data_IF_666088804370
#
_entry.id   IF_666088804370
#
_cell.length_a   1.000
_cell.length_b   1.000
_cell.length_c   1.000
_cell.angle_alpha   90.00
_cell.angle_beta   90.00
_cell.angle_gamma   90.00
#
_symmetry.space_group_name_H-M   'P 1'
#
loop_
_entity.id
_entity.type
_entity.pdbx_description
1 polymer ?
#
# COMPACT_ATOMS: atom_id res chain seq x y z
N UNK A 1 -8.75 29.00 -7.82
CA UNK A 1 -9.04 27.75 -8.06
C UNK A 1 -7.85 26.97 -8.40
N UNK A 2 -7.45 25.55 -8.10
CA UNK A 2 -6.34 24.70 -7.60
C UNK A 2 -6.10 23.81 -8.21
N UNK A 3 -4.41 23.80 -8.55
CA UNK A 3 -4.29 22.32 -9.47
C UNK A 3 -4.85 21.40 -8.57
N UNK A 4 -5.14 19.77 -9.38
CA UNK A 4 -5.97 18.88 -9.13
C UNK A 4 -5.54 17.34 -10.17
N UNK A 5 -5.34 16.46 -9.49
CA UNK A 5 -5.56 15.32 -10.61
C UNK A 5 -6.88 14.48 -10.57
N UNK A 6 -6.93 14.49 -11.63
CA UNK A 6 -8.37 13.61 -12.17
C UNK A 6 -8.01 12.15 -12.49
N UNK A 7 -9.15 11.59 -13.03
CA UNK A 7 -9.11 10.29 -13.47
C UNK A 7 -10.35 10.40 -14.26
N UNK A 8 -9.39 10.28 -15.81
CA UNK A 8 -10.81 10.23 -17.05
C UNK A 8 -10.31 8.58 -17.81
N UNK A 9 -11.70 8.40 -18.34
CA UNK A 9 -11.35 7.58 -19.67
C UNK A 9 -11.30 7.79 -20.90
N UNK A 10 -9.95 7.51 -21.31
CA UNK A 10 -9.56 8.12 -23.10
C UNK A 10 -9.82 6.50 -23.72
N UNK A 11 -10.25 6.53 -24.76
CA UNK A 11 -10.58 5.14 -25.81
C UNK A 11 -10.51 3.67 -25.06
N UNK A 12 -11.08 3.83 -23.82
CA UNK A 12 -11.61 2.55 -22.85
C UNK A 12 -10.50 2.45 -21.52
N UNK A 13 -9.55 3.29 -22.09
CA UNK A 13 -8.42 3.08 -20.77
C UNK A 13 -8.50 4.26 -19.65
N UNK A 14 -8.35 3.90 -18.45
CA UNK A 14 -8.36 4.50 -17.58
C UNK A 14 -6.76 5.60 -17.57
N UNK A 15 -6.54 7.00 -17.39
CA UNK A 15 -5.86 7.63 -17.50
C UNK A 15 -6.07 8.71 -16.30
N UNK A 16 -5.03 9.54 -15.84
CA UNK A 16 -4.48 10.20 -14.55
C UNK A 16 -3.43 11.71 -15.32
N UNK A 17 -5.07 12.87 -14.58
CA UNK A 17 -3.87 14.15 -15.67
C UNK A 17 -3.94 14.79 -14.15
N UNK A 18 -3.06 15.60 -14.84
CA UNK A 18 -2.87 16.84 -13.37
C UNK A 18 -3.27 18.06 -14.24
N UNK A 19 -4.83 18.74 -13.89
CA UNK A 19 -5.61 19.80 -14.38
C UNK A 19 -5.64 20.84 -13.77
N UNK A 20 -5.22 22.64 -14.26
CA UNK A 20 -5.37 23.62 -13.79
C UNK A 20 -7.09 24.26 -14.31
N UNK A 21 -7.87 24.34 -13.06
CA UNK A 21 -9.16 24.81 -13.99
C UNK A 21 -9.59 24.26 -14.92
N UNK A 22 -9.57 22.87 -14.91
CA UNK A 22 -10.14 21.41 -15.61
C UNK A 22 -9.58 21.72 -16.73
N UNK A 23 -8.31 22.03 -17.29
CA UNK A 23 -7.21 22.39 -18.20
C UNK A 23 -6.14 21.59 -18.23
N UNK A 24 -5.57 20.75 -19.01
CA UNK A 24 -4.48 19.91 -18.61
C UNK A 24 -3.17 20.60 -18.48
N UNK A 25 -2.71 20.47 -17.24
CA UNK A 25 -0.73 21.02 -17.32
C UNK A 25 -0.28 20.55 -18.16
N UNK A 26 0.15 21.01 -19.25
CA UNK A 26 0.27 20.22 -20.44
C UNK A 26 1.84 19.74 -20.30
N UNK A 27 3.31 20.07 -19.78
CA UNK A 27 4.10 19.32 -19.40
C UNK A 27 4.07 18.47 -18.17
N UNK A 28 3.62 18.35 -17.34
CA UNK A 28 3.50 17.43 -16.29
C UNK A 28 2.84 16.47 -16.86
N UNK A 29 1.76 16.60 -17.98
CA UNK A 29 1.28 15.24 -18.75
C UNK A 29 2.00 14.83 -19.99
N UNK A 30 2.64 15.40 -20.14
CA UNK A 30 3.69 15.24 -21.19
C UNK A 30 4.83 14.18 -20.89
N UNK A 31 5.52 14.47 -19.50
CA UNK A 31 6.06 13.71 -18.99
C UNK A 31 6.26 12.24 -18.41
N UNK A 32 4.18 12.61 -17.82
CA UNK A 32 3.89 10.83 -17.55
C UNK A 32 3.93 9.86 -19.00
N UNK A 33 3.49 10.91 -19.82
CA UNK A 33 3.39 9.87 -21.49
C UNK A 33 4.51 9.54 -21.77
N UNK A 34 5.38 10.39 -21.70
CA UNK A 34 6.77 9.97 -22.42
C UNK A 34 7.42 9.14 -21.22
N UNK A 35 7.85 9.38 -20.09
CA UNK A 35 8.49 8.48 -19.42
C UNK A 35 7.89 7.85 -18.24
N UNK A 36 6.49 7.50 -18.42
CA UNK A 36 5.78 6.76 -17.43
C UNK A 36 4.38 6.16 -17.88
N UNK A 37 4.64 6.17 -19.51
CA UNK A 37 3.16 5.37 -20.13
C UNK A 37 2.57 4.40 -19.18
N UNK A 38 4.06 3.25 -19.02
CA UNK A 38 3.42 1.66 -18.47
C UNK A 38 2.94 1.38 -16.84
N UNK A 39 3.35 2.79 -16.42
CA UNK A 39 3.23 2.89 -14.73
C UNK A 39 1.23 2.48 -14.67
N UNK A 40 1.26 1.78 -13.61
CA UNK A 40 0.05 1.77 -12.60
C UNK A 40 -0.48 2.73 -12.58
N UNK A 41 -1.58 2.93 -12.47
CA UNK A 41 -2.79 4.66 -12.32
C UNK A 41 -2.23 4.87 -10.89
N UNK A 42 -2.34 4.60 -9.87
CA UNK A 42 -1.96 4.80 -8.86
C UNK A 42 -0.91 5.63 -8.54
N UNK A 43 0.12 4.43 -9.23
CA UNK A 43 1.81 5.48 -9.27
C UNK A 43 1.42 6.65 -10.06
N UNK A 44 1.07 6.66 -11.64
CA UNK A 44 0.62 8.04 -12.36
C UNK A 44 0.08 8.89 -10.85
N UNK A 45 -0.92 8.89 -10.37
CA UNK A 45 -1.26 9.51 -9.85
C UNK A 45 -0.47 10.30 -8.57
N UNK A 46 0.22 9.28 -8.06
CA UNK A 46 1.25 9.68 -7.23
C UNK A 46 2.70 10.85 -7.79
N UNK A 47 2.81 10.61 -8.58
CA UNK A 47 3.65 11.18 -9.61
C UNK A 47 3.52 12.89 -9.90
N UNK A 48 2.08 12.77 -10.45
CA UNK A 48 1.28 14.21 -10.46
C UNK A 48 1.15 14.73 -9.35
N UNK A 49 0.67 14.12 -8.20
CA UNK A 49 0.47 14.74 -6.59
C UNK A 49 1.63 15.41 -6.14
N UNK A 50 2.81 14.62 -6.16
CA UNK A 50 4.44 14.96 -6.42
C UNK A 50 5.04 16.17 -7.25
N UNK A 51 4.48 16.52 -8.67
CA UNK A 51 4.81 17.26 -9.61
C UNK A 51 3.74 18.62 -8.81
N UNK A 52 2.30 18.25 -8.27
CA UNK A 52 1.71 19.55 -7.89
C UNK A 52 1.86 20.14 -6.70
N UNK A 53 2.60 19.67 -5.83
CA UNK A 53 3.65 20.47 -4.74
C UNK A 53 4.74 21.24 -5.67
N UNK A 54 5.61 20.83 -6.84
CA UNK A 54 6.88 21.93 -7.64
C UNK A 54 5.65 22.92 -7.88
N UNK A 55 4.28 22.36 -8.97
CA UNK A 55 3.89 23.87 -9.28
C UNK A 55 3.55 25.14 -8.60
N UNK A 56 2.73 24.73 -7.13
CA UNK A 56 2.66 25.44 -6.53
C UNK A 56 3.62 25.82 -5.31
N UNK A 57 4.86 25.78 -5.43
CA UNK A 57 6.24 26.46 -5.16
C UNK A 57 6.54 27.29 -5.76
N UNK A 58 6.62 26.76 -7.70
CA UNK A 58 6.60 27.83 -8.54
C UNK A 58 6.10 28.71 -8.44
N UNK A 59 4.73 28.89 -8.58
CA UNK A 59 3.92 29.64 -8.38
C UNK A 59 3.85 30.97 -7.46
N UNK A 60 4.76 30.26 -5.77
CA UNK A 60 4.27 30.96 -4.61
C UNK A 60 5.63 32.07 -4.87
N UNK A 61 6.75 31.32 -5.24
CA UNK A 61 8.33 31.57 -5.52
C UNK A 61 8.31 32.96 -6.56
N UNK A 62 7.10 32.52 -7.48
CA UNK A 62 7.13 33.83 -8.94
C UNK A 62 8.06 33.16 -9.56
N UNK A 63 7.81 31.88 -9.96
CA UNK A 63 9.07 31.35 -10.85
C UNK A 63 8.30 30.41 -11.92
N UNK A 64 8.53 31.40 -13.39
CA UNK A 64 8.25 30.49 -14.95
C UNK A 64 9.17 29.86 -15.13
N UNK A 65 9.00 29.03 -14.60
CA UNK A 65 10.79 27.99 -15.00
C UNK A 65 10.19 27.47 -16.79
N UNK A 66 9.20 27.58 -17.53
CA UNK A 66 8.88 26.96 -18.70
C UNK A 66 9.82 28.63 -19.39
N UNK A 67 9.41 29.19 -18.77
CA UNK A 67 10.15 30.76 -19.80
C UNK A 67 11.19 31.04 -19.39
N UNK A 68 12.09 30.87 -18.11
CA UNK A 68 13.35 30.44 -18.22
C UNK A 68 14.19 29.46 -18.62
N UNK A 69 13.83 28.30 -19.05
CA UNK A 69 14.30 27.24 -19.43
C UNK A 69 14.03 27.68 -21.03
N UNK A 70 13.34 28.21 -21.84
CA UNK A 70 13.19 28.42 -22.97
C UNK A 70 14.07 29.80 -23.69
N UNK A 71 13.94 30.24 -22.81
CA UNK A 71 15.01 31.81 -23.10
C UNK A 71 16.45 31.66 -23.66
N UNK A 72 16.66 32.18 -24.70
CA UNK A 72 17.63 32.52 -25.40
C UNK A 72 18.64 33.56 -25.46
N UNK A 73 20.05 32.94 -25.91
CA UNK A 73 20.64 32.42 -25.96
C UNK A 73 20.78 31.28 -25.34
N UNK A 74 21.00 31.43 -23.83
CA UNK A 74 20.69 30.53 -22.58
C UNK A 74 20.11 30.49 -21.53
N UNK A 75 19.74 29.37 -21.60
CA UNK A 75 18.74 28.75 -20.98
C UNK A 75 19.06 28.88 -19.08
N UNK A 76 18.03 29.56 -18.41
CA UNK A 76 17.87 29.64 -17.13
C UNK A 76 17.38 28.39 -16.63
N UNK A 77 17.85 28.20 -15.58
CA UNK A 77 17.83 26.68 -15.02
C UNK A 77 17.58 26.85 -13.78
N UNK A 78 16.89 26.21 -12.57
CA UNK A 78 16.93 26.21 -10.84
C UNK A 78 18.09 26.45 -10.20
N UNK A 79 17.99 28.19 -9.59
CA UNK A 79 19.37 27.95 -8.70
C UNK A 79 19.40 26.62 -7.45
N UNK A 80 20.59 26.59 -6.95
CA UNK A 80 21.10 25.73 -5.97
C UNK A 80 20.04 26.36 -4.76
N UNK A 81 19.94 27.30 -3.98
CA UNK A 81 19.19 28.18 -3.50
C UNK A 81 17.43 27.70 -3.76
N UNK A 82 17.22 27.91 -5.07
CA UNK A 82 15.78 27.65 -4.92
C UNK A 82 15.47 25.97 -5.05
N UNK A 83 16.57 25.18 -5.19
CA UNK A 83 16.06 23.87 -5.26
C UNK A 83 16.42 23.72 -3.62
N UNK A 84 17.02 24.31 -2.76
CA UNK A 84 17.07 24.07 -1.32
C UNK A 84 15.82 24.26 -0.72
N UNK A 85 15.04 25.48 -0.99
CA UNK A 85 13.82 25.79 -0.45
C UNK A 85 13.02 25.14 -1.15
N UNK A 86 12.71 24.21 -2.03
CA UNK A 86 11.92 23.01 -2.65
C UNK A 86 12.07 22.42 -1.98
N UNK A 87 13.19 21.36 -1.51
CA UNK A 87 13.75 20.20 -0.69
C UNK A 87 13.00 20.47 0.69
N UNK A 88 13.30 21.66 1.30
CA UNK A 88 12.46 21.83 2.81
C UNK A 88 10.94 22.19 2.50
N UNK A 89 10.05 22.69 1.39
CA UNK A 89 8.96 22.43 1.17
C UNK A 89 8.59 20.61 0.52
N UNK A 90 9.30 20.08 0.18
CA UNK A 90 9.06 18.36 -0.06
C UNK A 90 8.67 17.78 1.07
N UNK A 91 9.16 17.99 2.13
CA UNK A 91 9.25 17.66 3.60
C UNK A 91 7.82 18.18 4.51
N UNK A 92 7.06 19.07 3.84
CA UNK A 92 5.81 19.57 4.43
C UNK A 92 4.43 18.86 4.64
N UNK A 93 3.73 18.45 5.17
CA UNK A 93 2.24 18.15 5.00
C UNK A 93 1.39 18.85 3.67
N UNK A 94 0.57 18.12 3.31
CA UNK A 94 -0.49 19.16 2.46
C UNK A 94 -1.08 20.37 3.58
N UNK A 95 -1.51 20.53 4.50
CA UNK A 95 -2.09 21.34 4.58
C UNK A 95 -1.28 22.30 5.59
N UNK A 96 0.11 21.95 6.05
CA UNK A 96 0.72 22.91 6.31
C UNK A 96 1.42 24.04 4.96
N UNK A 97 1.61 23.13 3.69
CA UNK A 97 2.00 24.01 2.45
C UNK A 97 0.79 24.95 2.25
N UNK A 98 -0.51 24.17 2.22
CA UNK A 98 -1.92 25.53 1.85
C UNK A 98 -1.65 26.83 2.76
N UNK A 99 -1.02 26.47 3.94
CA UNK A 99 -1.51 27.78 5.22
C UNK A 99 0.20 28.54 4.62
N UNK A 100 1.30 28.02 4.20
CA UNK A 100 2.36 28.75 3.82
C UNK A 100 2.10 29.53 2.85
N UNK A 101 1.38 28.60 1.70
CA UNK A 101 1.74 29.15 0.54
C UNK A 101 0.03 30.50 0.10
N UNK A 102 -0.67 30.32 1.21
CA UNK A 102 -1.26 31.25 1.39
C UNK A 102 -0.94 32.57 2.15
N UNK A 103 0.70 32.94 2.52
CA UNK A 103 1.07 33.77 2.92
C UNK A 103 0.69 33.94 4.55
N UNK A 104 0.70 32.78 5.08
CA UNK A 104 0.35 32.68 6.71
C UNK A 104 1.50 32.92 7.06
N UNK A 105 2.13 33.21 8.52
CA UNK A 105 3.38 32.98 9.25
C UNK A 105 2.80 32.16 10.31
N UNK A 106 3.30 30.87 9.86
CA UNK A 106 3.12 29.70 11.29
C UNK A 106 4.50 29.58 12.00
N UNK A 107 3.79 29.53 13.06
CA UNK A 107 5.26 29.51 14.53
C UNK A 107 5.67 28.05 14.00
N UNK A 108 6.97 27.95 14.34
CA UNK A 108 7.76 26.49 14.16
C UNK A 108 7.01 24.90 14.48
N UNK A 109 6.43 24.88 15.71
CA UNK A 109 5.78 24.07 16.16
C UNK A 109 4.13 23.65 15.03
N UNK A 110 3.50 24.61 14.35
CA UNK A 110 2.27 24.45 13.55
C UNK A 110 3.43 23.67 11.75
N UNK A 111 4.50 23.76 12.01
CA UNK A 111 4.86 22.69 10.68
C UNK A 111 5.08 21.07 11.15
N UNK A 112 3.77 20.97 9.96
CA UNK A 112 3.57 19.13 10.19
C UNK A 112 4.51 18.73 8.95
N UNK A 113 5.51 17.99 9.09
CA UNK A 113 6.10 17.34 7.80
C UNK A 113 5.43 15.53 7.41
N UNK A 114 5.88 15.31 6.60
CA UNK A 114 5.08 13.85 5.96
C UNK A 114 6.39 12.91 5.92
N UNK A 115 5.82 11.73 6.24
CA UNK A 115 6.55 10.62 6.66
C UNK A 115 8.20 10.57 5.73
N UNK A 116 9.31 10.38 6.18
CA UNK A 116 10.28 10.52 5.14
C UNK A 116 10.40 9.65 4.27
N UNK A 117 9.98 8.25 3.71
CA UNK A 117 9.85 7.92 2.36
C UNK A 117 8.95 8.55 1.50
N UNK A 118 7.92 9.25 1.75
CA UNK A 118 6.93 10.06 1.19
C UNK A 118 8.25 11.36 0.31
N UNK A 119 8.36 11.96 1.53
CA UNK A 119 9.33 12.75 1.06
C UNK A 119 10.11 13.07 0.47
N UNK A 120 10.90 11.86 0.24
CA UNK A 120 12.15 11.02 -0.55
C UNK A 120 11.50 11.09 -2.15
N UNK A 121 10.31 10.46 -2.16
CA UNK A 121 10.14 9.75 -3.30
C UNK A 121 9.44 11.52 -4.15
N UNK A 122 8.63 12.38 -3.22
CA UNK A 122 8.36 13.73 -3.73
C UNK A 122 9.51 14.38 -4.51
N UNK A 123 10.62 14.52 -3.93
CA UNK A 123 12.25 14.55 -4.24
C UNK A 123 12.53 14.28 -4.92
N UNK A 124 12.58 12.95 -5.35
CA UNK A 124 12.96 12.55 -6.91
C UNK A 124 12.44 12.19 -7.88
N UNK A 125 10.89 12.39 -7.67
CA UNK A 125 9.73 12.62 -9.02
C UNK A 125 9.97 13.78 -9.34
N UNK A 126 10.49 15.00 -8.42
CA UNK A 126 10.59 16.06 -9.34
C UNK A 126 12.17 16.36 -9.95
N UNK A 127 13.19 15.43 -9.07
CA UNK A 127 14.22 15.59 -9.76
C UNK A 127 14.26 14.99 -11.20
N UNK A 128 13.68 14.16 -11.39
CA UNK A 128 13.35 13.13 -12.79
C UNK A 128 12.59 13.84 -13.45
N UNK A 129 11.54 15.10 -12.92
CA UNK A 129 10.74 15.92 -13.91
C UNK A 129 11.97 16.95 -14.62
N UNK A 130 12.29 17.50 -13.64
CA UNK A 130 13.13 18.96 -13.66
C UNK A 130 14.22 18.14 -14.79
N UNK A 131 15.08 17.07 -14.72
CA UNK A 131 15.77 16.75 -15.86
C UNK A 131 15.31 16.16 -17.02
N UNK A 132 13.84 15.80 -17.28
CA UNK A 132 13.41 16.14 -18.50
C UNK A 132 12.81 17.02 -18.58
N UNK A 133 12.50 18.51 -18.35
CA UNK A 133 12.41 19.20 -18.89
C UNK A 133 13.77 19.93 -19.25
N UNK A 134 14.63 20.17 -18.40
CA UNK A 134 16.39 20.65 -19.10
C UNK A 134 16.38 19.68 -20.31
N UNK A 135 16.35 18.89 -20.43
CA UNK A 135 16.49 17.75 -21.51
C UNK A 135 15.96 18.79 -22.64
N UNK A 136 14.44 18.99 -22.74
CA UNK A 136 13.88 19.09 -23.62
C UNK A 136 13.66 19.98 -24.56
N UNK A 137 13.58 20.78 -23.56
CA UNK A 137 13.64 22.38 -23.19
C UNK A 137 14.67 23.29 -23.24
N UNK A 138 16.24 22.95 -23.14
CA UNK A 138 16.76 23.32 -22.32
C UNK A 138 17.97 24.12 -23.75
N UNK A 139 18.70 24.61 -23.81
CA UNK A 139 19.50 25.19 -24.62
C UNK A 139 20.79 24.18 -24.91
N UNK A 140 20.90 24.01 -26.31
CA UNK A 140 21.37 22.59 -26.91
C UNK A 140 23.08 22.22 -26.67
N UNK A 141 23.63 23.48 -26.30
CA UNK A 141 24.41 23.83 -25.63
C UNK A 141 24.99 23.06 -24.47
N UNK A 142 23.86 23.18 -23.40
CA UNK A 142 24.08 23.20 -21.92
C UNK A 142 22.90 22.66 -21.08
N UNK A 143 22.02 21.73 -22.08
CA UNK A 143 20.88 20.87 -21.62
C UNK A 143 21.53 19.46 -20.81
N UNK A 144 22.38 19.18 -21.58
CA UNK A 144 22.98 17.88 -20.72
C UNK A 144 23.91 17.87 -19.45
N UNK A 145 24.16 19.03 -19.61
CA UNK A 145 25.13 19.12 -18.68
C UNK A 145 24.08 19.78 -17.15
N UNK A 146 23.38 20.53 -17.44
CA UNK A 146 22.58 20.99 -16.37
C UNK A 146 21.49 19.46 -16.05
N UNK A 147 21.10 18.85 -16.89
CA UNK A 147 20.41 17.49 -16.03
C UNK A 147 21.47 16.25 -15.40
N UNK A 148 22.64 16.35 -15.31
CA UNK A 148 23.52 15.62 -14.54
C UNK A 148 24.05 16.67 -13.21
N UNK A 149 24.09 17.81 -13.34
CA UNK A 149 24.44 18.51 -12.32
C UNK A 149 22.87 18.57 -11.55
N UNK A 150 21.50 18.98 -12.50
CA UNK A 150 20.28 19.24 -11.32
C UNK A 150 20.06 17.99 -10.71
N UNK A 151 20.60 16.43 -11.56
CA UNK A 151 20.51 15.57 -10.54
C UNK A 151 21.34 14.99 -9.45
N UNK A 152 22.83 15.73 -9.90
CA UNK A 152 24.09 15.52 -8.67
C UNK A 152 23.57 16.19 -7.36
N UNK A 153 22.93 17.58 -7.52
CA UNK A 153 22.58 18.43 -6.73
C UNK A 153 21.52 17.82 -5.52
N UNK A 154 20.20 17.57 -6.54
CA UNK A 154 19.42 16.86 -5.52
C UNK A 154 19.35 15.91 -4.75
N UNK A 155 20.04 14.94 -5.54
CA UNK A 155 20.79 13.37 -4.58
C UNK A 155 21.64 14.20 -3.22
N UNK A 156 22.47 14.88 -3.31
CA UNK A 156 23.36 15.36 -2.35
C UNK A 156 22.42 15.68 -1.43
N UNK A 157 21.41 17.05 -1.56
CA UNK A 157 20.17 17.21 -0.79
C UNK A 157 19.74 15.91 -0.03
N UNK A 158 19.32 15.07 -1.03
CA UNK A 158 18.24 13.86 -0.43
C UNK A 158 19.65 13.23 0.65
N UNK A 159 20.72 12.93 0.41
CA UNK A 159 21.57 12.36 1.32
C UNK A 159 21.71 13.30 2.84
N UNK A 160 21.94 14.32 2.45
CA UNK A 160 22.10 15.19 3.55
C UNK A 160 21.06 15.54 4.61
N UNK A 161 19.57 15.40 4.18
CA UNK A 161 18.05 14.94 4.18
C UNK A 161 17.58 14.22 5.40
N UNK A 162 18.77 13.01 5.04
CA UNK A 162 18.30 11.58 5.51
C UNK A 162 18.60 10.92 6.81
N UNK A 163 19.65 11.62 7.45
CA UNK A 163 19.91 11.75 8.78
C UNK A 163 18.60 12.16 9.86
N UNK A 164 18.26 13.69 9.27
CA UNK A 164 17.45 14.20 10.51
C UNK A 164 15.84 13.38 10.56
N UNK A 165 15.85 12.61 9.34
CA UNK A 165 14.54 11.87 9.20
C UNK A 165 14.45 10.62 10.04
N UNK A 166 15.21 10.11 10.67
CA UNK A 166 15.51 8.88 11.74
C UNK A 166 14.17 9.02 12.97
N UNK A 167 13.13 7.77 12.57
CA UNK A 167 12.53 7.29 14.00
C UNK A 167 13.22 6.34 14.06
N UNK A 168 13.26 5.90 15.72
CA UNK A 168 14.11 4.63 15.71
C UNK A 168 12.75 3.42 15.58
N UNK A 169 13.31 2.44 14.89
CA UNK A 169 11.91 1.68 13.81
C UNK A 169 11.76 0.25 15.00
N UNK A 170 11.97 0.50 16.05
CA UNK A 170 11.75 -0.82 17.06
C UNK A 170 10.31 -1.32 17.18
N UNK A 171 9.60 -0.64 16.69
CA UNK A 171 8.03 -0.93 17.10
C UNK A 171 7.08 -1.51 16.29
N UNK A 172 7.73 -1.22 15.36
CA UNK A 172 6.69 -1.64 14.59
C UNK A 172 6.52 -2.85 13.31
N UNK A 173 6.10 -4.04 13.98
CA UNK A 173 6.55 -5.65 13.90
C UNK A 173 4.70 -5.04 13.08
N UNK A 174 4.51 -5.53 11.86
CA UNK A 174 3.03 -5.63 11.94
C UNK A 174 2.79 -7.33 12.02
N UNK A 175 1.66 -7.38 12.30
CA UNK A 175 0.99 -8.91 12.57
C UNK A 175 -0.17 -8.71 13.38
N UNK A 176 -1.10 -9.69 14.04
CA UNK A 176 -1.61 -9.70 14.85
C UNK A 176 -1.23 -10.82 15.96
N UNK A 177 -1.88 -10.84 17.26
CA UNK A 177 -1.42 -11.80 18.25
C UNK A 177 -2.71 -12.88 18.16
N UNK A 178 -2.23 -13.63 19.13
CA UNK A 178 -3.22 -14.75 18.51
C UNK A 178 -4.71 -14.35 19.58
N UNK A 179 -5.17 -13.78 20.20
CA UNK A 179 -5.90 -13.39 20.68
C UNK A 179 -6.57 -12.32 19.99
N UNK A 180 -6.05 -11.17 19.01
CA UNK A 180 -6.51 -10.49 18.61
C UNK A 180 -7.13 -10.89 17.56
N UNK A 181 -6.41 -11.98 16.98
CA UNK A 181 -7.34 -12.75 15.46
C UNK A 181 -8.57 -13.56 16.02
N UNK A 182 -8.31 -14.30 17.31
CA UNK A 182 -9.60 -14.80 17.87
C UNK A 182 -10.75 -13.80 17.68
N UNK A 183 -10.58 -12.69 18.61
CA UNK A 183 -10.84 -11.65 18.65
C UNK A 183 -11.87 -11.00 17.56
N UNK A 184 -11.07 -11.18 16.81
CA UNK A 184 -11.36 -10.17 14.86
C UNK A 184 -12.97 -11.24 14.59
N UNK A 185 -11.86 -12.82 14.79
CA UNK A 185 -12.75 -13.67 14.02
C UNK A 185 -14.23 -13.94 14.77
N UNK A 186 -13.78 -13.72 16.04
CA UNK A 186 -15.65 -13.76 17.48
C UNK A 186 -16.47 -12.72 16.53
N UNK A 187 -15.84 -11.62 16.53
CA UNK A 187 -16.89 -10.24 16.40
C UNK A 187 -17.42 -10.68 14.96
N UNK A 188 -16.82 -10.88 13.77
CA UNK A 188 -17.17 -11.02 12.20
C UNK A 188 -18.03 -12.02 11.81
N UNK A 189 -17.93 -12.96 13.04
CA UNK A 189 -18.41 -14.31 12.84
C UNK A 189 -19.88 -14.04 12.21
N UNK A 190 -20.71 -14.20 11.38
CA UNK A 190 -22.10 -14.15 10.92
C UNK A 190 -23.31 -14.03 11.81
N UNK A 191 -23.07 -15.19 12.46
CA UNK A 191 -24.09 -15.55 14.00
C UNK A 191 -23.78 -14.84 15.32
N UNK A 192 -23.01 -14.07 15.31
CA UNK A 192 -21.94 -13.37 16.42
C UNK A 192 -22.86 -11.95 16.95
N UNK A 193 -23.41 -12.14 18.17
CA UNK A 193 -24.20 -11.52 18.78
C UNK A 193 -23.41 -10.00 19.09
N UNK A 194 -22.41 -9.98 19.24
CA UNK A 194 -21.41 -8.84 18.68
C UNK A 194 -21.17 -7.91 17.38
N UNK A 195 -21.60 -8.79 16.69
CA UNK A 195 -21.58 -8.23 15.59
C UNK A 195 -21.89 -7.36 15.01
N UNK A 196 -21.21 -5.92 14.73
CA UNK A 196 -21.52 -4.19 14.83
C UNK A 196 -22.97 -4.34 13.62
N UNK A 197 -22.77 -5.41 12.53
CA UNK A 197 -23.56 -5.32 11.26
C UNK A 197 -24.74 -5.63 11.25
N UNK A 198 -26.01 -5.20 11.27
CA UNK A 198 -27.23 -5.60 11.42
C UNK A 198 -28.56 -6.55 9.81
N UNK A 199 -27.73 -6.21 9.12
CA UNK A 199 -27.85 -7.16 7.72
C UNK A 199 -27.35 -8.34 7.34
N UNK A 200 -28.00 -9.43 7.59
CA UNK A 200 -26.99 -10.91 7.54
C UNK A 200 -26.21 -11.19 6.42
N UNK A 201 -27.24 -10.42 5.10
CA UNK A 201 -26.27 -10.56 3.97
C UNK A 201 -24.58 -9.21 3.95
N UNK A 202 -25.10 -8.28 4.80
CA UNK A 202 -23.29 -7.64 4.95
C UNK A 202 -22.97 -8.84 6.15
N UNK A 203 -23.23 -8.97 6.68
CA UNK A 203 -22.17 -9.72 7.98
C UNK A 203 -22.08 -10.98 7.28
N UNK A 204 -22.29 -11.41 6.71
CA UNK A 204 -21.52 -12.87 5.83
C UNK A 204 -20.96 -12.39 4.91
N UNK A 205 -20.87 -11.14 4.01
CA UNK A 205 -19.94 -10.67 3.15
C UNK A 205 -18.61 -9.96 3.72
N UNK A 206 -19.05 -9.65 4.85
CA UNK A 206 -17.67 -8.90 6.02
C UNK A 206 -17.32 -10.37 6.35
N UNK A 207 -17.97 -11.27 6.50
CA UNK A 207 -17.07 -12.28 7.13
C UNK A 207 -16.35 -13.13 5.99
N UNK A 208 -16.54 -12.97 4.61
CA UNK A 208 -15.78 -13.57 3.50
C UNK A 208 -14.26 -12.79 3.14
N UNK A 209 -14.82 -11.05 3.73
CA UNK A 209 -13.85 -10.43 3.49
C UNK A 209 -12.54 -10.65 4.49
N UNK A 210 -12.97 -10.94 5.47
CA UNK A 210 -11.78 -11.41 6.70
C UNK A 210 -11.44 -12.51 6.27
N UNK A 211 -11.90 -13.51 5.69
CA UNK A 211 -11.04 -14.86 5.51
C UNK A 211 -10.27 -14.67 4.26
N UNK A 212 -10.20 -13.97 3.37
CA UNK A 212 -9.76 -13.86 2.28
C UNK A 212 -8.53 -13.15 2.80
N UNK A 213 -8.52 -12.19 3.40
CA UNK A 213 -7.77 -11.58 4.39
C UNK A 213 -6.35 -12.35 5.11
N UNK A 214 -7.28 -13.11 6.25
CA UNK A 214 -6.21 -14.11 7.07
C UNK A 214 -6.14 -15.01 6.15
N UNK A 215 -7.05 -16.33 5.81
CA UNK A 215 -6.68 -17.34 5.28
C UNK A 215 -5.66 -17.66 3.78
N UNK A 216 -6.03 -16.44 2.70
CA UNK A 216 -5.83 -16.41 1.59
C UNK A 216 -4.20 -14.93 1.85
N UNK A 217 -4.83 -14.23 2.50
CA UNK A 217 -3.72 -12.96 2.49
C UNK A 217 -3.85 -12.01 1.55
N UNK A 218 -5.10 -11.99 0.83
CA UNK A 218 -5.11 -11.34 -0.69
C UNK A 218 -5.25 -9.28 -0.05
N UNK A 219 -4.31 -8.70 -0.99
CA UNK A 219 -5.00 -7.45 -0.99
C UNK A 219 -6.22 -7.14 -1.18
N UNK A 220 -6.72 -5.85 -0.29
CA UNK A 220 -8.15 -5.40 -0.79
C UNK A 220 -8.05 -5.39 -2.30
N UNK A 221 -7.36 -4.80 -3.07
CA UNK A 221 -7.63 -4.49 -4.58
C UNK A 221 -8.21 -6.19 -5.13
N UNK A 222 -6.91 -7.11 -4.46
CA UNK A 222 -7.68 -8.65 -5.00
C UNK A 222 -8.61 -8.53 -4.87
N UNK A 223 -9.34 -8.53 -3.57
CA UNK A 223 -10.16 -8.95 -2.72
C UNK A 223 -11.51 -8.35 -4.00
N UNK A 224 -11.72 -7.16 -4.67
CA UNK A 224 -12.70 -6.65 -4.78
C UNK A 224 -12.54 -6.87 -6.64
N UNK A 225 -11.73 -7.38 -6.57
CA UNK A 225 -11.58 -7.92 -8.19
C UNK A 225 -12.32 -9.20 -8.25
N UNK A 226 -12.15 -10.66 -7.20
CA UNK A 226 -12.83 -11.80 -7.81
C UNK A 226 -13.67 -11.32 -8.51
N UNK A 227 -14.25 -12.43 -9.14
CA UNK A 227 -15.06 -12.16 -10.27
C UNK A 227 -16.11 -13.73 -9.54
N UNK A 228 -17.21 -14.34 -9.54
CA UNK A 228 -18.06 -15.25 -9.82
C UNK A 228 -17.35 -16.27 -10.75
N UNK A 229 -16.68 -16.10 -12.41
CA UNK A 229 -16.28 -16.76 -12.47
C UNK A 229 -14.87 -17.73 -11.88
N UNK A 230 -14.14 -17.20 -11.40
CA UNK A 230 -12.82 -17.05 -10.73
C UNK A 230 -12.48 -17.92 -9.76
N UNK A 231 -13.90 -18.56 -9.49
CA UNK A 231 -13.91 -19.67 -8.51
C UNK A 231 -14.21 -21.14 -9.01
N UNK A 232 -13.56 -21.74 -9.01
CA UNK A 232 -13.56 -23.10 -9.28
C UNK A 232 -14.12 -24.28 -8.48
N UNK A 233 -15.53 -24.24 -8.37
CA UNK A 233 -16.45 -25.15 -7.26
C UNK A 233 -15.77 -26.87 -6.93
N UNK A 234 -15.35 -27.14 -8.21
CA UNK A 234 -15.10 -28.71 -7.92
C UNK A 234 -13.60 -29.15 -7.33
N UNK A 235 -12.49 -27.82 -7.64
CA UNK A 235 -11.30 -28.35 -6.89
C UNK A 235 -11.12 -27.11 -5.57
N UNK A 236 -12.34 -26.56 -5.53
CA UNK A 236 -12.41 -25.56 -4.31
C UNK A 236 -11.21 -24.77 -4.56
N UNK A 237 -10.91 -24.28 -5.41
CA UNK A 237 -9.81 -23.26 -6.18
C UNK A 237 -10.28 -21.76 -6.43
N UNK A 238 -9.58 -20.84 -6.09
CA UNK A 238 -9.51 -18.97 -6.17
C UNK A 238 -8.60 -19.14 -7.10
N UNK A 239 -9.25 -18.22 -7.90
CA UNK A 239 -7.99 -17.89 -9.36
C UNK A 239 -8.15 -16.34 -8.59
N UNK A 240 -7.28 -15.62 -8.05
CA UNK A 240 -6.69 -14.40 -8.17
C UNK A 240 -5.74 -13.95 -9.03
N UNK A 241 -6.53 -13.37 -10.28
CA UNK A 241 -6.07 -12.88 -11.58
C UNK A 241 -6.36 -11.42 -11.62
N UNK A 242 -5.57 -10.72 -12.39
CA UNK A 242 -6.08 -9.28 -12.84
C UNK A 242 -7.39 -9.18 -13.79
N UNK A 243 -8.00 -7.92 -14.24
CA UNK A 243 -8.98 -7.74 -15.18
C UNK A 243 -8.37 -7.71 -16.60
N UNK A 244 -9.45 -8.46 -17.33
CA UNK A 244 -8.47 -8.43 -19.10
C UNK A 244 -9.19 -7.36 -19.64
N UNK A 245 -10.00 -6.36 -19.22
CA UNK A 245 -11.16 -5.58 -19.84
C UNK A 245 -11.25 -4.65 -18.42
N UNK A 246 -10.76 -3.20 -18.26
CA UNK A 246 -11.02 -2.76 -17.56
C UNK A 246 -12.47 -1.87 -17.27
N UNK A 247 -13.10 -1.40 -18.76
CA UNK A 247 -14.16 -1.89 -18.94
C UNK A 247 -15.55 -1.95 -17.81
N UNK A 248 -15.46 -3.48 -17.79
CA UNK A 248 -16.16 -4.33 -17.30
C UNK A 248 -16.71 -3.88 -15.58
N UNK A 249 -15.52 -2.73 -14.97
CA UNK A 249 -15.27 -2.18 -13.37
C UNK A 249 -16.23 -0.84 -13.75
N UNK A 250 -17.54 -1.20 -13.15
CA UNK A 250 -17.82 0.62 -13.37
C UNK A 250 -17.67 1.59 -12.23
N UNK A 251 -16.78 1.17 -10.95
CA UNK A 251 -16.61 2.04 -9.65
C UNK A 251 -15.72 3.17 -10.72
N UNK A 252 -15.85 4.17 -9.83
CA UNK A 252 -14.92 5.70 -9.80
C UNK A 252 -13.96 4.99 -9.66
N UNK A 253 -12.86 4.51 -8.53
CA UNK A 253 -12.27 4.69 -8.22
C UNK A 253 -12.10 2.94 -8.47
N UNK A 254 -11.24 2.13 -9.34
CA UNK A 254 -11.36 0.90 -9.70
C UNK A 254 -10.21 0.60 -8.74
N UNK A 255 -10.26 -0.58 -8.29
CA UNK A 255 -9.32 -1.36 -7.95
C UNK A 255 -8.04 -1.93 -8.88
N UNK A 256 -6.90 -1.91 -8.21
CA UNK A 256 -5.62 -1.93 -9.05
C UNK A 256 -5.06 -3.29 -8.54
N UNK A 257 -5.16 -4.00 -9.46
CA UNK A 257 -3.70 -5.00 -9.43
C UNK A 257 -2.15 -5.07 -9.67
N UNK A 258 -1.89 -5.48 -8.22
CA UNK A 258 -0.46 -5.50 -8.15
C UNK A 258 0.35 -6.70 -7.69
N UNK A 259 0.35 -7.82 -7.94
CA UNK A 259 0.60 -8.56 -7.72
C UNK A 259 0.89 -9.79 -9.17
N UNK A 260 1.50 -11.44 -8.98
CA UNK A 260 1.09 -12.24 -9.97
C UNK A 260 -0.25 -13.02 -9.45
N UNK A 261 -0.18 -13.40 -10.56
CA UNK A 261 -1.65 -13.92 -10.95
C UNK A 261 -1.22 -15.28 -10.22
N UNK A 262 -2.21 -16.28 -9.78
CA UNK A 262 -1.68 -17.07 -8.65
C UNK A 262 -3.97 -18.32 -8.48
N UNK A 263 -3.43 -19.54 -8.29
CA UNK A 263 -4.57 -20.46 -7.95
C UNK A 263 -4.37 -20.62 -6.62
N UNK A 264 -5.47 -20.84 -6.08
CA UNK A 264 -5.14 -20.32 -4.02
C UNK A 264 -6.63 -21.84 -3.92
N UNK A 265 -6.13 -22.70 -3.27
CA UNK A 265 -6.99 -23.63 -2.88
C UNK A 265 -7.96 -22.84 -1.59
N UNK A 266 -9.44 -22.70 -0.88
CA UNK A 266 -9.99 -22.38 -0.45
C UNK A 266 -9.96 -23.15 0.97
N UNK A 267 -10.05 -22.63 2.09
CA UNK A 267 -10.73 -23.44 3.56
C UNK A 267 -11.86 -24.01 3.32
N UNK A 268 -11.97 -24.20 4.08
CA UNK A 268 -13.79 -25.22 4.00
C UNK A 268 -14.38 -23.84 4.02
N UNK A 269 -13.82 -22.95 5.67
CA UNK A 269 -14.97 -22.05 6.27
C UNK A 269 -14.98 -20.89 4.85
N UNK A 270 -14.32 -20.67 4.51
CA UNK A 270 -13.87 -19.86 2.96
C UNK A 270 -14.94 -19.80 2.03
N UNK A 271 -14.69 -21.35 1.65
CA UNK A 271 -16.13 -21.97 0.56
C UNK A 271 -17.45 -22.17 0.93
N UNK A 272 -17.69 -22.60 2.18
CA UNK A 272 -18.85 -22.65 2.38
C UNK A 272 -19.42 -21.35 2.82
N UNK A 273 -18.91 -19.91 3.43
CA UNK A 273 -19.39 -18.64 3.47
C UNK A 273 -19.67 -18.45 2.13
N UNK A 274 -18.75 -18.22 1.09
CA UNK A 274 -19.21 -17.96 -0.63
C UNK A 274 -19.79 -18.58 -1.08
N UNK A 275 -20.26 -19.71 -1.13
CA UNK A 275 -21.30 -20.81 -1.41
C UNK A 275 -22.91 -20.40 -1.15
N UNK A 276 -22.82 -20.58 0.50
CA UNK A 276 -23.84 -19.52 0.95
C UNK A 276 -24.20 -18.09 0.73
N UNK A 277 -23.20 -17.34 0.19
CA UNK A 277 -23.40 -15.73 0.07
C UNK A 277 -23.72 -15.73 -1.27
N UNK A 278 -23.48 -16.44 -2.58
CA UNK A 278 -23.41 -16.11 -3.26
C UNK A 278 -25.17 -16.55 -3.86
N UNK A 279 -25.85 -17.81 -3.37
CA UNK A 279 -26.70 -18.31 -3.55
C UNK A 279 -27.86 -17.72 -2.74
N UNK A 280 -27.50 -17.22 -1.44
CA UNK A 280 -28.72 -16.67 -0.81
C UNK A 280 -28.70 -15.01 -1.14
N UNK A 281 -27.22 -14.15 -1.24
CA UNK A 281 -27.25 -13.20 -0.92
C UNK A 281 -26.84 -12.11 -1.85
N UNK A 282 -25.74 -12.49 -2.43
CA UNK A 282 -25.21 -11.83 -3.65
C UNK A 282 -26.21 -11.24 -4.63
N UNK A 283 -27.29 -12.21 -5.22
CA UNK A 283 -28.32 -11.93 -6.12
C UNK A 283 -29.85 -11.52 -5.20
N UNK A 284 -29.85 -10.84 -4.00
CA UNK A 284 -31.00 -10.91 -3.23
C UNK A 284 -31.61 -9.48 -4.03
N UNK A 285 -32.82 -9.28 -4.24
CA UNK A 285 -34.05 -8.51 -4.77
C UNK A 285 -33.76 -7.09 -3.68
N UNK A 286 -33.48 -5.92 -3.93
CA UNK A 286 -33.90 -5.10 -3.35
C UNK A 286 -35.21 -4.52 -2.83
N UNK A 287 -35.46 -3.67 -1.51
CA UNK A 287 -36.68 -3.04 -1.75
C UNK A 287 -37.61 -2.57 -2.32
N UNK A 288 -36.44 -1.55 -2.85
CA UNK A 288 -37.24 -0.39 -3.78
C UNK A 288 -35.92 -0.78 -5.07
N UNK A 289 -36.16 -0.71 -6.41
CA UNK A 289 -35.63 -0.41 -7.64
C UNK A 289 -35.28 -1.91 -8.28
N UNK A 290 -34.09 -1.79 -9.00
CA UNK A 290 -33.32 -3.41 -9.26
C UNK A 290 -32.13 -3.67 -8.70
N UNK A 291 -31.33 -4.66 -8.18
CA UNK A 291 -29.91 -4.97 -8.07
C UNK A 291 -29.39 -4.90 -9.19
N UNK A 292 -28.24 -4.52 -8.73
CA UNK A 292 -27.30 -3.90 -9.78
C UNK A 292 -26.00 -5.44 -10.26
N UNK A 293 -26.29 -6.76 -9.37
CA UNK A 293 -25.30 -7.49 -9.53
C UNK A 293 -25.32 -8.63 -10.41
N UNK A 294 -26.18 -8.29 -11.30
CA UNK A 294 -26.26 -8.90 -12.69
C UNK A 294 -25.78 -7.94 -13.58
N UNK A 295 -25.32 -6.80 -13.72
CA UNK A 295 -24.66 -5.96 -14.88
C UNK A 295 -23.06 -6.13 -14.26
N UNK A 296 -22.48 -6.92 -13.81
CA UNK A 296 -21.26 -6.98 -13.53
C UNK A 296 -20.98 -8.62 -13.12
N UNK A 297 -19.27 -9.00 -12.60
CA UNK A 297 -18.96 -10.11 -12.36
C UNK A 297 -18.69 -10.12 -11.09
N UNK A 298 -18.21 -9.19 -10.83
CA UNK A 298 -17.73 -9.62 -9.03
C UNK A 298 -18.20 -9.83 -8.20
N UNK A 299 -17.89 -10.75 -7.10
CA UNK A 299 -18.24 -11.49 -5.88
C UNK A 299 -19.23 -10.70 -5.04
N UNK A 300 -18.11 -9.57 -4.65
CA UNK A 300 -18.59 -8.74 -3.24
C UNK A 300 -19.35 -7.61 -3.99
N UNK A 301 -20.70 -7.52 -3.70
CA UNK A 301 -21.49 -6.66 -3.76
C UNK A 301 -22.18 -5.51 -2.51
N UNK A 302 -22.44 -4.72 -2.75
CA UNK A 302 -23.10 -3.60 -1.71
C UNK A 302 -24.14 -4.12 -1.75
N UNK A 303 -25.24 -3.91 -0.20
CA UNK A 303 -26.36 -4.52 0.41
C UNK A 303 -27.02 -2.94 0.99
N UNK A 304 -26.73 -1.96 0.83
CA UNK A 304 -27.66 -0.95 1.27
C UNK A 304 -27.56 0.14 -0.25
N UNK A 305 -26.87 1.32 -0.35
CA UNK A 305 -27.12 2.68 -0.83
C UNK A 305 -27.20 2.16 -2.57
N UNK A 306 -26.06 1.52 -2.99
CA UNK A 306 -25.99 0.45 -4.03
C UNK A 306 -26.10 -0.53 -4.16
N UNK A 307 -27.53 -0.97 -3.83
CA UNK A 307 -27.95 -2.97 -3.81
C UNK A 307 -27.27 -3.61 -5.14
N UNK A 308 -26.69 -4.39 -4.86
CA UNK A 308 -25.60 -5.46 -6.09
C UNK A 308 -24.49 -4.39 -6.73
N UNK A 309 -24.79 -3.28 -6.74
CA UNK A 309 -23.39 -2.70 -6.92
C UNK A 309 -22.10 -3.04 -6.58
N UNK A 310 -20.65 -3.40 -7.18
CA UNK A 310 -19.50 -3.93 -6.90
C UNK A 310 -19.17 -2.86 -5.63
N UNK A 311 -18.53 -4.06 -4.83
CA UNK A 311 -18.45 -2.98 -3.23
C UNK A 311 -17.22 -2.20 -3.40
N UNK A 312 -16.77 -1.59 -2.78
CA UNK A 312 -15.95 -0.08 -3.25
C UNK A 312 -14.37 -0.35 -1.76
N UNK A 313 -13.78 0.39 -2.69
CA UNK A 313 -12.35 0.20 -1.52
C UNK A 313 -12.72 0.60 0.01
N UNK A 314 -13.59 2.19 -0.24
CA UNK A 314 -13.84 2.81 1.05
C UNK A 314 -15.01 1.42 1.92
N UNK A 315 -16.09 1.11 1.19
CA UNK A 315 -16.77 0.37 1.85
C UNK A 315 -15.83 -1.02 2.44
N UNK A 316 -14.92 -1.51 1.97
CA UNK A 316 -14.02 -2.85 2.40
C UNK A 316 -13.34 -2.25 3.84
N UNK A 317 -12.51 -1.14 3.04
CA UNK A 317 -11.76 -0.44 4.98
C UNK A 317 -12.92 0.31 5.56
N UNK A 318 -13.96 0.31 5.87
CA UNK A 318 -15.31 0.74 6.28
C UNK A 318 -15.43 -0.47 7.24
N UNK A 319 -15.20 -1.80 6.85
CA UNK A 319 -15.10 -3.04 7.89
C UNK A 319 -14.52 -3.40 8.98
N UNK A 320 -13.26 -2.97 8.73
CA UNK A 320 -12.32 -2.97 10.19
C UNK A 320 -12.70 -1.63 10.99
N UNK A 321 -13.24 -0.48 10.43
CA UNK A 321 -13.57 0.55 10.78
C UNK A 321 -14.43 0.32 12.57
N UNK A 322 -15.10 -0.30 11.83
CA UNK A 322 -16.59 -0.76 12.50
C UNK A 322 -16.50 -1.74 13.65
N UNK A 323 -15.22 -2.24 13.28
CA UNK A 323 -14.86 -2.85 14.51
C UNK A 323 -14.03 -2.60 15.70
N UNK A 324 -12.96 -1.97 14.66
CA UNK A 324 -12.20 -1.16 16.08
C UNK A 324 -12.75 -0.02 16.95
N UNK A 325 -14.30 0.30 16.72
CA UNK A 325 -15.01 1.50 17.41
C UNK A 325 -15.79 0.47 18.80
N UNK A 326 -15.62 -1.18 18.72
CA UNK A 326 -16.26 -1.84 19.32
C UNK A 326 -14.95 -2.59 20.40
N UNK A 327 -13.78 -2.66 19.48
CA UNK A 327 -13.02 -3.67 20.22
C UNK A 327 -11.39 -2.14 20.08
N UNK A 328 -11.07 -1.71 21.03
CA UNK A 328 -9.87 -0.73 21.02
C UNK A 328 -8.94 -1.24 21.02
N UNK A 329 -8.60 -2.46 21.86
CA UNK A 329 -7.16 -3.30 21.30
C UNK A 329 -7.05 -3.60 19.63
N UNK A 330 -7.90 -3.64 18.75
CA UNK A 330 -7.96 -4.00 17.72
C UNK A 330 -7.73 -2.42 16.89
N UNK A 331 -7.13 -1.09 17.47
CA UNK A 331 -7.29 0.29 16.63
C UNK A 331 -6.16 0.33 15.79
N UNK A 332 -4.83 -0.48 15.61
CA UNK A 332 -3.87 -0.95 14.84
C UNK A 332 -4.43 -1.47 13.82
N UNK A 333 -5.25 -2.44 13.46
CA UNK A 333 -5.77 -3.32 12.93
C UNK A 333 -6.44 -2.79 11.74
N UNK A 334 -6.21 -3.05 10.13
CA UNK A 334 -6.17 -2.68 9.11
C UNK A 334 -5.86 -3.88 7.99
N UNK A 335 -6.99 -3.63 6.79
CA UNK A 335 -6.87 -5.01 5.86
C UNK A 335 -5.09 -5.59 5.46
N UNK A 336 -4.26 -4.44 5.15
CA UNK A 336 -2.90 -4.80 5.48
C UNK A 336 -1.85 -5.80 6.35
N UNK A 337 -2.95 -5.61 7.48
CA UNK A 337 -2.32 -6.19 8.14
C UNK A 337 -2.53 -7.49 8.70
N UNK A 338 -4.30 -8.04 8.24
CA UNK A 338 -4.24 -9.41 8.06
C UNK A 338 -3.50 -9.87 6.98
N UNK A 339 -3.02 -9.35 5.88
CA UNK A 339 -1.36 -9.89 4.63
C UNK A 339 -0.39 -10.37 5.66
N UNK A 340 -0.05 -9.61 6.35
CA UNK A 340 0.94 -9.57 7.74
C UNK A 340 0.60 -11.14 8.54
N UNK A 341 -0.18 -11.06 8.93
CA UNK A 341 -0.75 -12.18 9.62
C UNK A 341 -1.27 -13.57 9.00
N UNK A 342 -1.52 -13.57 7.78
CA UNK A 342 -1.52 -14.70 6.89
C UNK A 342 0.04 -15.36 6.65
N UNK A 343 1.10 -14.07 6.25
CA UNK A 343 2.25 -14.54 6.09
C UNK A 343 2.44 -15.55 7.63
N UNK A 344 3.00 -15.08 8.91
CA UNK A 344 2.95 -15.25 9.84
C UNK A 344 2.10 -16.55 10.26
N UNK A 345 1.43 -16.77 10.03
CA UNK A 345 -0.05 -18.00 9.91
C UNK A 345 1.11 -19.29 8.87
N UNK A 346 0.91 -18.78 8.17
CA UNK A 346 1.38 -19.47 6.84
C UNK A 346 2.99 -20.37 7.53
N UNK A 347 3.85 -19.01 7.91
CA UNK A 347 5.25 -19.69 8.38
C UNK A 347 5.08 -20.42 9.76
N UNK A 348 4.21 -20.18 10.57
CA UNK A 348 3.77 -21.01 11.32
C UNK A 348 3.54 -22.40 11.37
N UNK A 349 2.61 -22.83 10.62
CA UNK A 349 2.12 -23.95 9.90
C UNK A 349 2.97 -24.82 9.66
N UNK A 350 4.21 -24.31 8.44
CA UNK A 350 5.48 -25.15 8.30
C UNK A 350 6.36 -25.48 9.32
N UNK A 351 6.21 -24.73 10.59
CA UNK A 351 7.12 -24.76 11.62
C UNK A 351 7.86 -26.16 11.46
N UNK A 352 7.10 -27.29 11.66
CA UNK A 352 7.75 -28.40 11.90
C UNK A 352 8.86 -29.29 10.81
N UNK A 353 8.09 -28.91 9.66
CA UNK A 353 8.52 -29.48 8.39
C UNK A 353 9.90 -28.77 8.31
N UNK A 354 10.28 -27.30 8.44
CA UNK A 354 11.12 -26.67 8.25
C UNK A 354 12.03 -26.75 9.03
N UNK A 355 11.58 -27.28 10.13
CA UNK A 355 12.55 -27.47 11.43
C UNK A 355 14.17 -28.81 10.62
N UNK A 356 13.05 -29.75 9.82
CA UNK A 356 13.73 -30.47 9.38
C UNK A 356 15.38 -30.75 8.66
N UNK A 357 14.67 -29.15 7.86
CA UNK A 357 15.63 -28.93 6.81
C UNK A 357 17.03 -28.43 7.11
N UNK A 358 17.75 -28.47 6.00
CA UNK A 358 19.08 -27.43 5.95
C UNK A 358 18.80 -25.81 6.13
N UNK A 359 19.68 -25.22 6.77
CA UNK A 359 19.57 -23.94 6.64
C UNK A 359 18.92 -23.18 5.09
N UNK A 360 20.05 -23.39 4.01
CA UNK A 360 19.74 -23.89 2.68
C UNK A 360 18.46 -23.95 1.96
N UNK A 361 17.83 -24.92 2.09
CA UNK A 361 16.62 -25.16 2.14
C UNK A 361 15.67 -24.65 2.55
N UNK A 362 15.80 -24.42 3.67
CA UNK A 362 14.37 -24.00 4.64
C UNK A 362 14.26 -22.63 3.84
N UNK A 363 15.39 -21.81 3.85
CA UNK A 363 15.52 -20.36 2.99
C UNK A 363 14.62 -20.49 1.79
N UNK A 364 15.32 -21.22 1.04
CA UNK A 364 14.53 -21.77 -0.44
C UNK A 364 13.21 -21.74 -0.22
N UNK A 365 12.50 -23.03 0.23
CA UNK A 365 11.34 -23.15 0.66
C UNK A 365 10.62 -22.06 0.94
N UNK A 366 10.84 -21.72 2.48
CA UNK A 366 9.59 -20.23 2.52
C UNK A 366 9.94 -19.43 1.45
N UNK A 367 11.22 -19.11 0.88
CA UNK A 367 10.81 -18.03 -0.05
C UNK A 367 10.15 -18.52 -1.78
N UNK A 368 10.30 -19.57 -1.87
CA UNK A 368 9.32 -20.13 -2.77
C UNK A 368 7.62 -20.35 -2.72
N UNK A 369 7.63 -21.14 -1.66
CA UNK A 369 6.29 -20.90 -1.51
C UNK A 369 5.72 -19.13 -0.66
N UNK A 370 6.30 -18.66 -0.10
CA UNK A 370 5.39 -17.14 0.09
C UNK A 370 5.19 -16.67 -1.04
N UNK A 371 6.68 -16.56 -1.95
CA UNK A 371 6.31 -15.84 -3.29
C UNK A 371 4.97 -16.15 -3.97
N UNK A 372 5.21 -17.53 -4.24
CA UNK A 372 3.81 -18.05 -4.94
C UNK A 372 2.28 -17.56 -3.70
N UNK A 373 2.57 -18.55 -2.70
CA UNK A 373 0.88 -17.50 -2.28
C UNK A 373 0.60 -16.53 -2.34
N UNK A 374 1.92 -15.62 -2.49
CA UNK A 374 1.30 -14.03 -1.76
C UNK A 374 1.67 -13.00 -3.14
N UNK A 375 1.94 -13.84 -4.54
CA UNK A 375 1.88 -12.97 -5.78
C UNK A 375 3.16 -12.25 -5.81
N UNK A 376 4.36 -12.19 -5.08
CA UNK A 376 5.25 -11.57 -4.97
C UNK A 376 6.24 -12.14 -6.30
N UNK A 377 6.84 -10.78 -6.64
CA UNK A 377 8.27 -11.03 -7.57
C UNK A 377 9.14 -12.16 -7.15
N UNK A 378 9.66 -13.07 -7.63
CA UNK A 378 10.90 -14.09 -7.13
C UNK A 378 11.92 -12.97 -6.68
N UNK A 379 12.72 -12.60 -7.70
CA UNK A 379 13.43 -11.41 -6.80
C UNK A 379 13.07 -10.36 -5.87
N UNK A 380 12.19 -10.34 -5.20
CA UNK A 380 11.52 -9.52 -4.15
C UNK A 380 12.11 -10.00 -2.40
N UNK A 381 12.58 -9.08 -1.50
CA UNK A 381 12.62 -9.10 -0.25
C UNK A 381 11.18 -9.08 0.58
N UNK A 382 9.76 -9.57 -0.06
CA UNK A 382 8.99 -8.97 0.62
C UNK A 382 8.56 -9.90 1.69
N UNK A 383 8.93 -11.87 0.98
CA UNK A 383 8.99 -12.90 1.92
C UNK A 383 9.81 -12.23 3.30
N UNK A 384 11.49 -12.00 3.08
CA UNK A 384 12.06 -11.29 4.36
C UNK A 384 10.69 -10.90 5.27
N UNK A 385 10.27 -9.29 4.82
CA UNK A 385 10.09 -8.19 5.45
C UNK A 385 8.49 -8.67 6.09
N UNK A 386 7.90 -9.68 5.25
CA UNK A 386 6.53 -10.04 6.31
C UNK A 386 6.89 -10.78 6.79
N UNK A 387 7.43 -11.86 6.57
CA UNK A 387 8.09 -12.90 7.77
C UNK A 387 8.48 -11.99 9.27
N UNK A 388 9.03 -11.12 9.15
CA UNK A 388 9.84 -10.43 9.79
C UNK A 388 9.54 -10.65 11.85
N UNK A 389 7.95 -11.04 11.72
CA UNK A 389 7.19 -11.12 13.11
C UNK A 389 7.51 -12.21 13.57
N UNK A 390 7.40 -13.59 12.18
CA UNK A 390 8.15 -14.78 12.81
C UNK A 390 9.29 -14.72 13.54
N UNK A 391 10.33 -14.76 12.45
CA UNK A 391 11.84 -14.85 13.02
C UNK A 391 12.23 -14.23 13.82
N UNK A 392 11.63 -12.52 14.33
CA UNK A 392 12.14 -12.12 15.73
C UNK A 392 11.46 -13.18 16.54
N UNK A 393 9.84 -13.88 17.08
CA UNK A 393 9.49 -14.47 17.91
C UNK A 393 10.59 -15.79 17.76
N UNK A 394 11.13 -16.28 16.61
CA UNK A 394 11.77 -16.88 16.83
C UNK A 394 13.40 -17.15 17.35
N UNK A 395 14.02 -15.53 16.99
CA UNK A 395 14.98 -15.48 17.31
C UNK A 395 14.91 -15.48 18.92
N UNK A 396 13.76 -14.30 19.38
CA UNK A 396 13.56 -14.43 20.97
C UNK A 396 13.50 -15.98 22.02
N UNK A 397 12.50 -17.01 21.23
CA UNK A 397 12.51 -18.01 21.83
C UNK A 397 14.33 -18.79 21.64
N UNK A 398 15.00 -18.22 20.87
CA UNK A 398 16.75 -18.88 21.26
C UNK A 398 17.47 -18.35 21.86
N UNK A 399 17.19 -16.77 22.19
CA UNK A 399 17.74 -16.38 22.93
C UNK A 399 17.14 -16.70 24.55
N UNK A 400 15.95 -16.65 24.99
CA UNK A 400 15.58 -17.30 25.80
C UNK A 400 16.34 -18.97 26.35
N UNK A 401 16.49 -19.86 25.54
CA UNK A 401 17.32 -21.21 25.25
C UNK A 401 18.35 -20.95 25.93
N UNK A 402 19.11 -19.95 25.21
CA UNK A 402 20.58 -19.40 25.41
C UNK A 402 20.91 -19.11 26.90
N UNK A 403 19.69 -18.53 27.46
CA UNK A 403 19.40 -17.73 28.77
C UNK A 403 19.67 -19.05 29.77
N UNK A 404 19.31 -19.96 29.55
CA UNK A 404 18.89 -20.88 30.43
C UNK A 404 20.08 -21.56 30.43
N UNK A 405 20.34 -22.20 29.49
CA UNK A 405 22.10 -22.48 29.44
C UNK A 405 22.99 -21.62 30.18
N UNK A 406 23.15 -20.56 29.92
CA UNK A 406 24.04 -19.51 30.71
C UNK A 406 24.00 -19.54 31.93
N UNK A 407 22.33 -20.04 32.54
CA UNK A 407 22.02 -19.90 33.88
C UNK A 407 22.64 -21.19 34.49
N UNK A 408 22.88 -22.43 34.10
CA UNK A 408 22.84 -23.54 34.31
C UNK A 408 24.38 -23.64 34.26
N UNK A 409 24.92 -23.38 33.08
CA UNK A 409 26.97 -22.68 33.71
C UNK A 409 27.48 -22.41 34.69
N UNK A 410 26.55 -21.18 35.28
CA UNK A 410 26.72 -19.99 36.46
C UNK A 410 26.43 -21.00 37.18
N UNK A 411 25.66 -21.79 37.40
CA UNK A 411 25.01 -22.47 38.16
C UNK A 411 26.37 -23.68 39.26
N UNK A 412 26.76 -24.27 38.07
CA UNK A 412 27.79 -25.47 37.93
C UNK A 412 29.05 -24.98 38.37
N UNK A 413 29.42 -23.60 37.93
CA UNK A 413 30.79 -22.60 38.51
C UNK A 413 30.57 -22.07 39.89
N UNK A 414 29.22 -21.78 40.30
CA UNK A 414 29.21 -21.15 41.37
C UNK A 414 29.56 -22.21 42.51
N UNK A 415 28.73 -23.51 42.17
CA UNK A 415 28.91 -24.97 43.38
C UNK A 415 30.24 -25.67 43.59
N UNK A 416 31.61 -25.31 42.43
CA UNK A 416 32.69 -26.04 42.57
C UNK A 416 33.90 -25.04 43.15
N UNK A 417 33.26 -23.79 43.21
CA UNK A 417 34.06 -22.89 44.18
C UNK A 417 34.33 -23.43 46.00
N UNK A 418 32.54 -24.37 46.29
CA UNK A 418 32.45 -24.46 47.77
C UNK A 418 33.21 -25.86 48.26
N UNK A 419 34.33 -26.24 46.99
CA UNK A 419 34.37 -27.77 47.66
C UNK A 419 36.10 -27.76 47.61
N UNK A 420 36.52 -27.28 48.88
CA UNK A 420 37.99 -27.12 49.28
C UNK A 420 38.23 -26.28 50.80
N UNK A 421 38.08 -27.28 51.72
CA UNK A 421 37.85 -27.25 52.91
C UNK A 421 38.87 -28.42 53.63
#
# INVERSE_FOLDING_TARGET
MGLQVIEQVVNGARRKLLVQDYIPVYYPNLYMTMEHSGRALETTKKYLEHLVVLEQFLAFSSIDLISRIEQRPASQYLTDTELSRFVSDAGFSKETLAMKYAGMRLHPTAYKSVGKVHARQRIEAVRDYLAFLYDKLGDHSSRYEAVDDVKKRINRKIKAASPAWKKTRLDEMKGLTTQERDRLLEILRPDSPINPFADPAIRLRNYIILLLGLDMGLRRSEMLLIKTSDIHWHSRQLAVVNLEDESLDPRTMAPQFKTHERMLVMTDDLYDAITEYESKYRHRKPRNGASQARRHPFLLVAHKRNEGGPLTIKAVDGVLSKVREIAPKLAHVHLHILRHDAVYTMLESMREELATLTPEDRTTQVQKTLTWMFGWNPASNMPGLYGAKFWKEEADKAIQKRAERLKAIRQKTGTTKGGSK
#
